data_IF_652106514966
#
_entry.id   IF_652106514966
#
_cell.length_a   1.000
_cell.length_b   1.000
_cell.length_c   1.000
_cell.angle_alpha   90.00
_cell.angle_beta   90.00
_cell.angle_gamma   90.00
#
_symmetry.space_group_name_H-M   'P 1'
#
loop_
_entity.id
_entity.type
_entity.pdbx_description
1 polymer ?
#
# COMPACT_ATOMS: atom_id res chain seq x y z
N UNK A 1 -10.30 -9.69 17.81
CA UNK A 1 -11.05 -8.37 16.97
C UNK A 1 -10.49 -8.35 16.19
N UNK A 2 -10.60 -8.52 14.88
CA UNK A 2 -10.00 -8.70 13.53
C UNK A 2 -9.55 -7.44 13.16
N UNK A 3 -9.15 -6.82 12.01
CA UNK A 3 -8.81 -5.52 11.54
C UNK A 3 -10.03 -4.83 11.00
N UNK A 4 -11.26 -5.44 10.36
CA UNK A 4 -12.07 -5.15 9.58
C UNK A 4 -13.35 -3.92 10.69
N UNK A 5 -13.19 -4.94 12.10
CA UNK A 5 -14.03 -4.43 13.10
C UNK A 5 -13.33 -3.76 14.18
N UNK A 6 -12.26 -3.40 14.23
CA UNK A 6 -11.41 -2.59 14.85
C UNK A 6 -11.26 -0.93 14.16
N UNK A 7 -11.05 -1.09 12.43
CA UNK A 7 -11.71 0.04 11.36
C UNK A 7 -13.31 0.66 11.87
N UNK A 8 -13.99 -0.54 12.39
CA UNK A 8 -15.46 -0.11 12.30
C UNK A 8 -15.55 0.65 13.30
N UNK A 9 -15.31 -0.10 14.91
CA UNK A 9 -15.05 0.80 16.38
C UNK A 9 -14.09 2.49 15.99
N UNK A 10 -13.34 2.63 15.03
CA UNK A 10 -12.89 3.50 14.84
C UNK A 10 -13.62 4.65 14.39
N UNK A 11 -14.31 4.02 13.17
CA UNK A 11 -15.41 4.98 12.26
C UNK A 11 -16.46 5.54 13.52
N UNK A 12 -17.50 4.40 13.90
CA UNK A 12 -17.77 4.83 14.71
C UNK A 12 -17.92 6.00 15.80
N UNK A 13 -16.63 5.43 16.58
CA UNK A 13 -16.00 6.27 17.57
C UNK A 13 -15.97 8.01 17.33
N UNK A 14 -15.59 7.97 16.34
CA UNK A 14 -15.53 9.56 15.28
C UNK A 14 -16.33 9.86 14.55
N UNK A 15 -17.55 9.21 14.80
CA UNK A 15 -18.93 10.13 14.19
C UNK A 15 -18.63 9.87 12.71
N UNK A 16 -18.08 8.76 11.78
CA UNK A 16 -17.45 9.17 10.38
C UNK A 16 -18.59 7.88 9.44
N UNK A 17 -19.97 7.68 10.21
CA UNK A 17 -20.15 6.43 9.58
C UNK A 17 -20.83 7.04 8.15
N UNK A 18 -21.07 8.17 8.26
CA UNK A 18 -21.64 8.49 6.57
C UNK A 18 -20.58 8.88 5.84
N UNK A 19 -19.19 8.83 5.75
CA UNK A 19 -18.17 9.25 5.27
C UNK A 19 -17.29 8.43 4.81
N UNK A 20 -17.17 7.28 5.67
CA UNK A 20 -15.95 6.02 5.72
C UNK A 20 -16.88 5.41 6.27
N UNK A 21 -16.49 3.92 4.76
CA UNK A 21 -16.92 2.52 4.80
C UNK A 21 -15.70 1.93 5.13
N UNK A 22 -15.95 1.05 6.16
CA UNK A 22 -15.31 -0.25 5.97
C UNK A 22 -15.10 -1.55 4.91
N UNK A 23 -14.76 -1.75 4.17
CA UNK A 23 -14.75 -2.94 3.02
C UNK A 23 -13.90 -4.07 3.60
N UNK A 24 -14.47 -5.06 4.04
CA UNK A 24 -12.99 -6.55 3.65
C UNK A 24 -12.96 -7.01 2.46
N UNK A 25 -11.68 -6.64 1.89
CA UNK A 25 -11.58 -7.44 0.69
C UNK A 25 -9.93 -7.85 0.88
N UNK A 26 -9.59 -8.35 0.12
CA UNK A 26 -8.80 -9.05 -0.27
C UNK A 26 -7.71 -8.13 -1.37
N UNK A 27 -7.02 -7.32 -1.06
CA UNK A 27 -6.61 -5.89 -2.25
C UNK A 27 -7.75 -5.42 -2.98
N UNK A 28 -8.32 -5.73 -4.34
CA UNK A 28 -9.01 -5.23 -5.04
C UNK A 28 -10.41 -5.87 -5.40
N UNK A 29 -10.36 -6.73 -5.18
CA UNK A 29 -11.64 -7.87 -5.18
C UNK A 29 -12.60 -8.01 -4.85
N UNK A 30 -12.94 -6.68 -3.74
CA UNK A 30 -14.63 -6.67 -3.24
C UNK A 30 -14.87 -5.12 -4.08
N UNK A 31 -14.12 -4.30 -4.78
CA UNK A 31 -13.79 -3.23 -5.34
C UNK A 31 -14.72 -3.38 -6.89
N UNK A 32 -14.89 -4.08 -7.49
CA UNK A 32 -15.44 -4.02 -9.31
C UNK A 32 -15.98 -2.89 -9.24
N UNK A 33 -15.89 -2.90 -10.61
CA UNK A 33 -16.38 -1.16 -11.16
C UNK A 33 -15.95 -0.06 -10.54
N UNK A 34 -15.39 0.22 -9.42
CA UNK A 34 -15.18 1.45 -8.57
C UNK A 34 -14.21 2.38 -9.15
N UNK A 35 -13.94 3.72 -9.49
CA UNK A 35 -12.97 4.41 -9.68
C UNK A 35 -12.61 5.83 -8.35
N UNK A 36 -11.45 5.60 -8.05
CA UNK A 36 -10.81 7.05 -7.15
C UNK A 36 -10.34 7.53 -7.83
N UNK A 37 -9.83 9.21 -7.09
CA UNK A 37 -8.85 9.90 -7.77
C UNK A 37 -7.80 10.15 -6.52
N UNK A 38 -7.71 8.97 -5.88
CA UNK A 38 -6.71 9.06 -5.09
C UNK A 38 -6.75 7.52 -4.41
N UNK A 39 -5.56 7.18 -4.11
CA UNK A 39 -5.73 5.85 -4.06
C UNK A 39 -4.25 6.00 -2.85
N UNK A 40 -4.64 5.39 -1.47
CA UNK A 40 -3.58 5.30 -0.74
C UNK A 40 -3.58 3.94 0.10
N UNK A 41 -1.97 3.11 0.05
CA UNK A 41 -1.53 1.89 0.96
C UNK A 41 -0.46 1.92 1.74
N UNK A 42 -0.43 1.51 2.72
CA UNK A 42 0.84 1.40 3.39
C UNK A 42 0.43 -0.18 4.00
N UNK A 43 0.86 -0.80 3.52
CA UNK A 43 0.66 -2.56 2.73
C UNK A 43 2.06 -3.17 3.54
N UNK A 44 1.94 -4.11 4.05
CA UNK A 44 3.02 -4.88 5.18
C UNK A 44 4.19 -5.07 3.90
N UNK A 45 5.65 -4.35 4.57
CA UNK A 45 6.93 -3.98 3.22
C UNK A 45 7.74 -4.91 4.06
N UNK A 46 7.84 -5.52 5.43
CA UNK A 46 8.73 -6.20 6.17
C UNK A 46 8.91 -7.51 5.28
N UNK A 47 10.43 -7.56 5.11
CA UNK A 47 10.86 -9.07 4.71
C UNK A 47 10.94 -10.05 5.89
N UNK A 48 11.06 -11.64 5.00
CA UNK A 48 11.34 -12.64 6.98
C UNK A 48 11.85 -12.16 7.38
N UNK A 49 13.32 -11.88 6.73
CA UNK A 49 14.62 -11.73 7.36
C UNK A 49 14.98 -10.41 8.28
N UNK A 50 14.05 -9.57 7.97
CA UNK A 50 13.93 -8.45 8.85
C UNK A 50 13.11 -8.97 9.80
N UNK A 51 11.91 -9.09 9.60
CA UNK A 51 11.00 -9.61 10.72
C UNK A 51 11.83 -10.62 11.94
N UNK A 52 12.66 -11.56 11.60
CA UNK A 52 13.60 -12.24 12.40
C UNK A 52 14.51 -11.12 13.32
N UNK A 53 14.76 -9.89 12.84
CA UNK A 53 15.65 -9.42 13.73
C UNK A 53 15.09 -7.96 14.93
N UNK A 54 13.89 -7.96 13.98
CA UNK A 54 12.64 -6.51 14.90
C UNK A 54 12.97 -7.14 16.76
N UNK A 55 13.07 -5.88 17.03
CA UNK A 55 12.80 -6.13 18.28
C UNK A 55 11.73 -6.53 19.00
N UNK A 56 11.96 -7.22 20.46
CA UNK A 56 10.45 -8.05 20.80
C UNK A 56 9.25 -7.31 20.77
N UNK A 57 8.65 -6.18 20.73
CA UNK A 57 8.04 -5.10 20.80
C UNK A 57 7.01 -5.57 19.75
N UNK A 58 8.04 -5.46 18.14
CA UNK A 58 7.38 -6.03 17.14
C UNK A 58 6.86 -7.39 17.02
N UNK A 59 6.81 -8.47 17.68
CA UNK A 59 6.33 -9.53 18.07
C UNK A 59 5.11 -9.65 18.25
N UNK A 60 4.15 -8.34 18.78
CA UNK A 60 2.87 -8.11 19.38
C UNK A 60 1.36 -7.72 18.17
N UNK A 61 2.23 -7.81 17.28
CA UNK A 61 1.46 -7.09 15.53
C UNK A 61 0.85 -8.41 14.97
N UNK A 62 0.17 -8.71 14.75
CA UNK A 62 -0.58 -10.09 13.60
C UNK A 62 1.08 -10.20 12.57
N UNK A 63 1.31 -11.14 12.70
CA UNK A 63 2.73 -11.74 11.65
C UNK A 63 2.29 -11.72 10.40
N UNK A 64 0.72 -11.36 9.93
CA UNK A 64 0.64 -11.12 8.69
C UNK A 64 0.51 -9.76 8.53
N UNK A 65 0.28 -8.79 9.44
CA UNK A 65 0.82 -7.50 9.00
C UNK A 65 2.17 -6.89 8.81
N UNK A 66 3.03 -7.52 8.75
CA UNK A 66 4.40 -7.35 8.88
C UNK A 66 5.16 -8.66 7.58
N UNK A 67 4.89 -9.55 7.83
CA UNK A 67 5.33 -10.69 6.93
C UNK A 67 4.59 -10.32 5.66
N UNK A 68 5.79 -10.11 4.60
CA UNK A 68 5.49 -10.27 3.09
C UNK A 68 6.77 -10.90 2.15
N UNK A 69 5.72 -11.73 1.10
CA UNK A 69 6.62 -12.60 0.65
C UNK A 69 7.61 -11.73 -0.74
N UNK A 70 8.62 -12.27 -1.17
CA UNK A 70 9.60 -11.49 -2.05
C UNK A 70 10.49 -10.17 -1.72
N UNK A 71 10.57 -9.84 -0.22
CA UNK A 71 11.31 -9.17 0.54
C UNK A 71 10.16 -8.02 0.83
N UNK A 72 8.97 -8.17 0.92
CA UNK A 72 7.97 -7.26 1.46
C UNK A 72 7.20 -6.52 0.04
N UNK A 73 8.01 -6.71 -1.33
CA UNK A 73 7.09 -6.25 -1.94
C UNK A 73 6.26 -7.20 -2.84
N UNK A 74 5.75 -8.21 -2.62
CA UNK A 74 4.93 -8.59 -2.89
C UNK A 74 3.40 -8.31 -3.02
N UNK A 75 2.85 -7.85 -2.12
CA UNK A 75 1.74 -6.67 -2.13
C UNK A 75 1.88 -5.40 -3.06
N UNK A 76 3.11 -4.65 -2.39
CA UNK A 76 3.29 -3.38 -3.65
C UNK A 76 3.12 -3.52 -5.11
N UNK A 77 3.76 -4.78 -5.34
CA UNK A 77 3.63 -5.68 -6.90
C UNK A 77 2.07 -5.75 -7.41
N UNK A 78 1.67 -6.62 -6.36
CA UNK A 78 0.06 -6.53 -6.55
C UNK A 78 -0.80 -5.64 -6.74
N UNK A 79 -0.27 -4.12 -5.78
CA UNK A 79 -1.20 -2.84 -6.00
C UNK A 79 -0.98 -2.33 -7.42
N UNK A 80 0.44 -2.25 -7.54
CA UNK A 80 1.07 -1.75 -8.42
C UNK A 80 0.17 -2.44 -10.14
N UNK A 81 -0.04 -3.69 -10.19
CA UNK A 81 -0.11 -3.74 -11.34
C UNK A 81 -1.91 -3.56 -11.45
N UNK A 82 -2.51 -3.54 -10.61
CA UNK A 82 -3.99 -3.31 -11.01
C UNK A 82 -4.40 -1.80 -10.38
N UNK A 83 -3.38 -1.08 -10.17
CA UNK A 83 -3.92 0.35 -9.76
C UNK A 83 -4.79 0.99 -10.59
N UNK A 84 -4.35 1.22 -12.10
CA UNK A 84 -4.55 1.76 -12.89
C UNK A 84 -6.77 1.45 -13.39
N UNK A 85 -6.55 0.26 -12.69
CA UNK A 85 -8.16 -0.14 -12.81
C UNK A 85 -8.65 -0.12 -12.32
N UNK A 86 -8.64 0.84 -11.01
CA UNK A 86 -9.33 1.66 -10.35
C UNK A 86 -9.01 3.10 -9.93
N UNK A 87 -8.32 3.25 -10.35
CA UNK A 87 -7.72 5.09 -10.91
C UNK A 87 -8.55 5.71 -12.12
N UNK A 88 -8.96 6.83 -11.33
CA UNK A 88 -9.73 7.62 -12.86
C UNK A 88 -8.05 8.40 -13.51
N UNK A 89 -7.91 9.03 -15.00
CA UNK A 89 -7.09 9.47 -15.26
C UNK A 89 -6.46 10.64 -14.68
N UNK A 90 -6.95 11.19 -14.00
CA UNK A 90 -6.19 12.46 -12.86
C UNK A 90 -5.95 11.85 -11.60
N UNK A 91 -5.70 10.34 -11.45
CA UNK A 91 -6.27 9.39 -10.10
C UNK A 91 -4.32 9.45 -9.54
N UNK A 92 -4.34 9.69 -8.61
CA UNK A 92 -2.60 9.63 -7.83
C UNK A 92 -2.46 8.28 -6.85
N UNK A 93 -1.91 7.42 -7.07
CA UNK A 93 -1.58 6.25 -6.22
C UNK A 93 -0.41 6.89 -5.04
N UNK A 94 -0.68 6.74 -3.60
CA UNK A 94 0.34 6.82 -2.64
C UNK A 94 0.26 5.48 -2.33
N UNK A 95 2.22 4.76 -1.51
CA UNK A 95 2.17 3.93 -1.18
C UNK A 95 3.31 4.13 -1.05
N UNK A 96 3.36 3.64 0.48
CA UNK A 96 4.34 3.35 1.71
C UNK A 96 4.94 2.33 1.87
N UNK A 97 6.13 2.17 1.57
CA UNK A 97 7.11 1.29 1.90
C UNK A 97 9.11 1.14 2.37
N UNK A 98 8.48 2.29 3.42
CA UNK A 98 9.61 2.14 4.59
C UNK A 98 10.46 2.11 4.12
N UNK A 99 11.85 1.16 4.64
CA UNK A 99 13.34 1.68 4.29
C UNK A 99 13.50 1.08 2.71
N UNK A 100 12.47 0.00 1.82
CA UNK A 100 12.70 -0.74 1.28
C UNK A 100 12.53 0.63 -0.48
N UNK A 101 13.15 1.53 -0.22
CA UNK A 101 13.09 2.46 -1.31
C UNK A 101 14.08 1.97 -2.56
N UNK A 102 15.01 1.76 -2.16
CA UNK A 102 16.18 1.11 -2.99
C UNK A 102 15.92 -0.40 -3.31
N UNK A 103 15.06 -0.87 -2.52
CA UNK A 103 14.37 -2.33 -3.68
C UNK A 103 13.64 -1.98 -4.54
N UNK A 104 12.26 -1.38 -4.10
CA UNK A 104 11.58 -0.50 -5.13
C UNK A 104 12.33 -0.31 -6.47
N UNK A 105 13.18 0.75 -6.53
CA UNK A 105 13.94 0.89 -7.69
C UNK A 105 14.67 0.42 -8.04
N UNK A 106 15.47 -0.68 -7.56
CA UNK A 106 16.16 -1.75 -7.99
C UNK A 106 15.10 -2.95 -8.66
N UNK A 107 13.81 -3.09 -8.36
CA UNK A 107 13.26 -4.15 -8.63
C UNK A 107 12.16 -3.76 -10.32
N UNK A 108 12.21 -2.68 -10.18
CA UNK A 108 11.16 -1.78 -11.32
C UNK A 108 12.21 -0.22 -11.80
N UNK A 109 13.55 -0.78 -11.95
CA UNK A 109 13.94 0.15 -12.58
C UNK A 109 13.78 1.40 -13.84
N UNK A 110 12.92 0.93 -14.67
CA UNK A 110 12.48 1.47 -15.51
C UNK A 110 11.15 2.16 -15.46
N UNK A 111 10.71 2.06 -14.02
CA UNK A 111 9.54 2.98 -13.40
C UNK A 111 10.07 4.50 -12.95
N UNK A 112 9.75 5.96 -13.05
CA UNK A 112 9.91 7.00 -12.45
C UNK A 112 9.11 7.67 -11.40
N UNK A 113 9.63 6.65 -10.31
CA UNK A 113 8.96 6.95 -9.08
C UNK A 113 9.06 8.25 -8.41
N UNK A 114 7.94 9.14 -7.80
CA UNK A 114 8.16 10.40 -7.22
C UNK A 114 7.85 9.65 -5.40
N UNK A 115 9.29 10.03 -5.25
CA UNK A 115 9.66 9.55 -3.58
C UNK A 115 9.39 11.68 -2.91
N UNK A 116 8.49 11.34 -2.21
CA UNK A 116 8.02 12.50 -1.49
C UNK A 116 8.73 12.63 -0.19
N UNK A 117 9.18 13.85 0.08
CA UNK A 117 9.88 14.44 1.62
C UNK A 117 9.16 15.10 2.33
N UNK A 118 9.04 14.82 3.40
CA UNK A 118 8.30 15.03 4.25
C UNK A 118 8.55 16.30 5.52
N UNK A 119 8.25 17.28 5.81
CA UNK A 119 8.78 18.24 6.67
C UNK A 119 8.66 17.78 7.97
N UNK A 120 7.65 17.18 8.55
CA UNK A 120 7.98 16.51 9.88
C UNK A 120 8.38 14.90 10.04
N UNK A 121 9.07 14.64 9.07
CA UNK A 121 10.03 13.43 9.41
C UNK A 121 8.96 12.65 8.39
N UNK A 122 9.76 10.89 8.24
CA UNK A 122 8.53 9.89 7.28
C UNK A 122 9.66 9.99 6.00
N UNK A 123 9.94 8.98 5.79
CA UNK A 123 10.62 8.37 4.38
C UNK A 123 9.79 7.15 3.69
N UNK A 124 9.94 7.25 2.65
CA UNK A 124 9.81 5.77 1.98
C UNK A 124 8.38 5.44 1.63
N UNK A 125 7.58 6.83 1.47
CA UNK A 125 6.54 7.24 0.58
C UNK A 125 6.45 7.60 -0.89
N UNK A 126 6.46 6.71 -2.09
CA UNK A 126 6.34 7.47 -3.41
C UNK A 126 5.00 8.03 -3.51
N UNK A 127 4.70 8.78 -4.81
CA UNK A 127 3.48 8.83 -5.96
C UNK A 127 3.73 8.18 -7.25
N UNK A 128 2.81 7.55 -7.28
CA UNK A 128 2.65 7.69 -8.91
C UNK A 128 1.12 8.28 -9.63
N UNK A 129 0.87 8.67 -10.73
CA UNK A 129 -0.32 8.85 -11.79
C UNK A 129 -0.47 7.48 -12.02
N UNK A 130 -1.80 7.94 -12.53
CA UNK A 130 -2.48 7.15 -13.72
C UNK A 130 -1.92 6.59 -14.81
N UNK A 131 -1.07 7.86 -15.57
CA UNK A 131 -0.11 7.37 -16.89
C UNK A 131 1.12 6.42 -16.60
N UNK A 132 1.98 6.69 -15.13
CA UNK A 132 2.78 5.72 -14.54
C UNK A 132 2.55 4.46 -14.33
N UNK A 133 0.94 4.59 -13.14
CA UNK A 133 0.32 3.67 -13.19
C UNK A 133 -0.21 2.11 -14.11
N UNK A 134 -0.14 2.77 -15.54
CA UNK A 134 -0.49 2.14 -16.95
C UNK A 134 0.51 2.05 -17.66
N UNK A 135 1.32 2.65 -17.23
CA UNK A 135 3.45 1.54 -17.70
C UNK A 135 4.16 0.62 -16.79
N UNK A 136 3.70 1.24 -15.58
CA UNK A 136 3.65 -0.64 -14.64
C UNK A 136 2.64 -1.47 -15.06
N UNK A 137 1.68 -1.25 -15.51
CA UNK A 137 1.03 -2.53 -15.91
C UNK A 137 1.26 -3.41 -17.00
N UNK A 138 1.66 -2.64 -17.81
CA UNK A 138 1.75 -3.08 -19.07
C UNK A 138 3.29 -4.03 -19.01
N UNK A 139 4.40 -2.99 -18.42
CA UNK A 139 5.63 -3.63 -18.36
C UNK A 139 6.14 -5.22 -17.43
N UNK A 140 5.40 -5.50 -15.97
CA UNK A 140 5.75 -5.82 -15.20
C UNK A 140 4.28 -7.48 -14.95
N UNK A 141 3.53 -7.24 -16.35
CA UNK A 141 2.50 -8.06 -16.01
C UNK A 141 3.08 -9.79 -16.75
#
# INVERSE_FOLDING_TARGET
>A
IDAINVANINIKKHDLTNQVHAIQSDLWSALPGQKYDLIVSNPPYVGADEMASLPAEYHHEPRSALEADDNGLALVEQILLHAADFLTHEGLLFVEVGNSDFAVMEKWPDIEFVWLDFDQGGHGVFMLDYAQCVTFSQRYQ
#
